data_IF_779188576301
#
_entry.id   IF_779188576301
#
_cell.length_a   1.000
_cell.length_b   1.000
_cell.length_c   1.000
_cell.angle_alpha   90.00
_cell.angle_beta   90.00
_cell.angle_gamma   90.00
#
_symmetry.space_group_name_H-M   'P 1'
#
loop_
_entity.id
_entity.type
_entity.pdbx_description
1 polymer ?
#
# COMPACT_ATOMS: atom_id res chain seq x y z
N UNK A 1 -24.72 -4.33 -6.13
CA UNK A 1 -23.08 -4.37 -6.18
C UNK A 1 -22.89 -5.46 -6.27
N UNK A 2 -23.17 -6.55 -6.03
CA UNK A 2 -22.51 -7.92 -5.86
C UNK A 2 -22.57 -8.48 -7.48
N UNK A 3 -23.71 -8.45 -7.59
CA UNK A 3 -23.89 -8.40 -9.52
C UNK A 3 -23.12 -7.79 -10.48
N UNK A 4 -22.51 -6.89 -10.06
CA UNK A 4 -21.45 -5.87 -10.65
C UNK A 4 -20.01 -6.57 -10.89
N UNK A 5 -20.05 -7.47 -9.56
CA UNK A 5 -18.55 -7.95 -9.28
C UNK A 5 -18.40 -9.26 -9.80
N UNK A 6 -19.66 -10.30 -9.85
CA UNK A 6 -19.35 -11.05 -10.87
C UNK A 6 -20.13 -10.98 -12.32
N UNK A 7 -20.57 -9.80 -12.55
CA UNK A 7 -20.34 -9.58 -14.41
C UNK A 7 -19.55 -10.38 -14.64
N UNK A 8 -19.53 -10.58 -16.10
CA UNK A 8 -18.38 -11.57 -17.30
C UNK A 8 -17.58 -10.62 -17.62
N UNK A 9 -17.57 -8.90 -18.27
CA UNK A 9 -16.93 -8.54 -18.16
C UNK A 9 -15.83 -7.56 -16.84
N UNK A 10 -16.54 -7.96 -15.75
CA UNK A 10 -15.98 -7.72 -14.76
C UNK A 10 -14.74 -8.59 -14.03
N UNK A 11 -15.47 -9.98 -14.26
CA UNK A 11 -14.32 -11.10 -14.08
C UNK A 11 -13.25 -11.03 -15.30
N UNK A 12 -13.46 -11.18 -16.10
CA UNK A 12 -12.71 -11.32 -17.24
C UNK A 12 -10.81 -10.11 -17.38
N UNK A 13 -11.87 -8.92 -16.70
CA UNK A 13 -10.64 -7.97 -16.43
C UNK A 13 -10.21 -8.50 -14.89
N UNK A 14 -10.79 -8.91 -14.22
CA UNK A 14 -10.02 -9.05 -12.60
C UNK A 14 -9.05 -10.83 -13.39
N UNK A 15 -9.61 -11.37 -14.27
CA UNK A 15 -8.70 -12.57 -14.77
C UNK A 15 -7.18 -12.26 -15.05
N UNK A 16 -7.70 -11.15 -16.35
CA UNK A 16 -6.71 -10.75 -16.93
C UNK A 16 -5.44 -9.96 -16.20
N UNK A 17 -5.75 -9.29 -15.25
CA UNK A 17 -5.11 -8.47 -14.16
C UNK A 17 -4.06 -9.48 -13.19
N UNK A 18 -5.15 -10.65 -13.01
CA UNK A 18 -4.01 -11.28 -11.71
C UNK A 18 -3.11 -12.61 -12.32
N UNK A 19 -3.51 -12.54 -13.96
CA UNK A 19 -2.74 -13.26 -15.01
C UNK A 19 -1.56 -12.55 -15.24
N UNK A 20 -1.80 -11.48 -14.93
CA UNK A 20 -0.24 -10.37 -16.13
C UNK A 20 0.39 -9.94 -14.64
N UNK A 21 -0.29 -10.49 -13.57
CA UNK A 21 0.69 -9.92 -12.32
C UNK A 21 1.66 -11.34 -12.45
N UNK A 22 1.59 -12.48 -12.84
CA UNK A 22 2.31 -13.67 -12.52
C UNK A 22 2.62 -14.12 -10.60
N UNK A 23 1.70 -13.84 -10.44
CA UNK A 23 2.21 -13.79 -8.98
C UNK A 23 1.99 -15.35 -8.19
N UNK A 24 3.03 -15.93 -7.27
CA UNK A 24 3.02 -17.29 -6.85
C UNK A 24 1.71 -17.97 -6.34
N UNK A 25 1.51 -19.01 -6.38
CA UNK A 25 0.43 -19.71 -5.70
C UNK A 25 0.14 -19.76 -4.32
N UNK A 26 -1.26 -19.59 -4.22
CA UNK A 26 -1.60 -19.78 -2.63
C UNK A 26 -1.22 -21.15 -1.62
N UNK A 27 -1.92 -21.52 -0.89
CA UNK A 27 -2.02 -22.65 -0.03
C UNK A 27 -2.39 -23.93 -0.65
N UNK A 28 -3.20 -23.71 -1.76
CA UNK A 28 -3.77 -24.88 -3.32
C UNK A 28 -3.15 -25.32 -3.83
N UNK A 29 -1.56 -24.50 -3.69
CA UNK A 29 -0.23 -24.50 -4.80
C UNK A 29 -0.63 -24.27 -6.29
N UNK A 30 -2.17 -23.70 -6.69
CA UNK A 30 -2.64 -23.13 -7.77
C UNK A 30 -1.93 -22.45 -8.67
N UNK A 31 -1.31 -22.15 -9.96
CA UNK A 31 -0.58 -21.78 -10.96
C UNK A 31 -1.69 -20.45 -11.24
N UNK A 32 -1.35 -19.40 -11.71
CA UNK A 32 -2.20 -18.27 -11.82
C UNK A 32 -2.02 -18.59 -13.85
N UNK A 33 -1.78 -19.76 -14.40
CA UNK A 33 -2.11 -19.79 -15.59
C UNK A 33 -3.18 -20.88 -15.79
N UNK A 34 -3.10 -21.25 -14.35
CA UNK A 34 -4.73 -22.52 -14.19
C UNK A 34 -6.06 -21.34 -14.20
N UNK A 35 -5.91 -20.36 -13.77
CA UNK A 35 -6.95 -19.57 -13.46
C UNK A 35 -7.96 -19.57 -14.24
N UNK A 36 -8.08 -19.12 -15.72
CA UNK A 36 -9.05 -19.21 -16.45
C UNK A 36 -9.88 -20.50 -16.60
N UNK A 37 -9.52 -21.78 -16.99
CA UNK A 37 -9.81 -22.87 -16.91
C UNK A 37 -10.73 -23.29 -15.59
N UNK A 38 -9.63 -22.79 -14.66
CA UNK A 38 -10.46 -23.47 -13.23
C UNK A 38 -11.76 -22.30 -12.84
N UNK A 39 -11.80 -21.32 -13.17
CA UNK A 39 -12.96 -20.06 -13.08
C UNK A 39 -13.80 -20.55 -14.69
N UNK A 40 -14.01 -20.80 -15.45
CA UNK A 40 -14.89 -21.36 -16.53
C UNK A 40 -15.33 -22.77 -15.78
N UNK A 41 -14.99 -23.52 -15.25
CA UNK A 41 -15.08 -24.61 -14.48
C UNK A 41 -16.32 -24.68 -13.28
N UNK A 42 -15.42 -23.94 -12.68
CA UNK A 42 -16.38 -23.35 -11.32
C UNK A 42 -17.08 -21.98 -11.11
N UNK A 43 -17.03 -21.51 -11.87
CA UNK A 43 -17.65 -19.81 -11.87
C UNK A 43 -19.46 -19.92 -11.48
N UNK A 44 -20.07 -21.12 -11.95
CA UNK A 44 -21.77 -21.15 -11.48
C UNK A 44 -21.38 -21.25 -9.63
N UNK A 45 -20.63 -22.39 -9.32
CA UNK A 45 -21.02 -22.59 -8.39
C UNK A 45 -20.22 -21.55 -7.29
N UNK A 46 -18.97 -21.29 -7.55
CA UNK A 46 -18.23 -20.02 -6.96
C UNK A 46 -19.62 -18.55 -6.92
N UNK A 47 -20.17 -18.25 -7.46
CA UNK A 47 -20.66 -17.39 -7.93
C UNK A 47 -21.90 -17.25 -7.05
N UNK A 48 -22.86 -18.66 -7.45
CA UNK A 48 -23.78 -19.03 -6.38
C UNK A 48 -23.64 -19.27 -4.80
N UNK A 49 -22.00 -19.96 -4.47
CA UNK A 49 -21.78 -19.48 -2.58
C UNK A 49 -22.04 -18.22 -2.22
N UNK A 50 -21.42 -17.31 -3.32
CA UNK A 50 -21.21 -15.86 -2.90
C UNK A 50 -22.81 -15.24 -2.61
N UNK A 51 -23.56 -15.50 -3.60
CA UNK A 51 -24.97 -14.31 -3.81
C UNK A 51 -26.08 -15.06 -2.35
N UNK A 52 -25.36 -16.58 -2.03
CA UNK A 52 -26.02 -16.97 -1.01
C UNK A 52 -25.66 -16.88 0.32
N UNK A 53 -24.37 -16.05 0.39
CA UNK A 53 -23.59 -15.67 2.04
C UNK A 53 -22.12 -17.06 2.22
N UNK A 54 -22.39 -18.06 1.45
CA UNK A 54 -21.92 -19.75 2.27
C UNK A 54 -20.09 -19.31 1.76
N UNK A 55 -19.58 -18.53 0.34
CA UNK A 55 -18.57 -18.20 0.23
C UNK A 55 -17.43 -18.67 1.03
N UNK A 56 -16.39 -19.50 1.58
CA UNK A 56 -15.61 -19.16 2.60
C UNK A 56 -13.78 -19.28 1.86
N UNK A 57 -13.37 -18.25 1.93
CA UNK A 57 -11.64 -17.92 1.42
C UNK A 57 -11.36 -18.91 2.04
N UNK A 58 -10.49 -19.47 1.59
CA UNK A 58 -9.03 -20.36 1.77
C UNK A 58 -7.88 -19.69 2.86
N UNK A 59 -7.35 -20.15 3.60
CA UNK A 59 -6.22 -19.69 4.34
C UNK A 59 -5.27 -19.14 3.78
N UNK A 60 -4.36 -18.32 3.76
CA UNK A 60 -3.78 -17.14 3.46
C UNK A 60 -2.57 -17.59 3.70
N UNK A 61 -1.34 -18.12 2.32
CA UNK A 61 -0.12 -18.84 2.32
C UNK A 61 0.82 -17.44 3.39
N UNK A 62 1.64 -17.41 4.36
CA UNK A 62 2.43 -16.61 5.11
C UNK A 62 4.02 -16.54 4.53
N UNK A 63 4.46 -16.09 4.10
CA UNK A 63 6.16 -15.74 3.28
C UNK A 63 6.85 -14.82 3.83
N UNK A 64 7.97 -15.62 4.93
CA UNK A 64 8.69 -14.27 5.72
C UNK A 64 9.37 -13.87 4.38
N UNK A 65 9.48 -12.45 4.62
CA UNK A 65 10.83 -11.84 3.33
C UNK A 65 11.61 -11.18 4.13
N UNK A 66 12.68 -11.13 3.71
CA UNK A 66 13.70 -10.32 4.95
C UNK A 66 14.22 -9.15 4.26
N UNK A 67 13.85 -7.64 5.25
CA UNK A 67 14.17 -6.62 5.22
C UNK A 67 16.00 -6.26 5.74
N UNK A 68 15.94 -5.05 4.65
CA UNK A 68 17.57 -4.75 4.80
C UNK A 68 17.94 -4.39 6.12
N UNK A 69 17.03 -4.35 7.05
CA UNK A 69 17.48 -4.02 8.45
C UNK A 69 17.45 -5.51 9.68
N UNK A 70 17.63 -6.83 8.92
CA UNK A 70 17.79 -7.72 9.58
C UNK A 70 16.38 -8.26 10.16
N UNK A 71 15.14 -7.96 9.82
CA UNK A 71 13.90 -8.36 10.56
C UNK A 71 13.40 -8.96 9.01
N UNK A 72 11.87 -9.37 9.26
CA UNK A 72 11.30 -10.52 8.56
C UNK A 72 10.51 -9.24 8.46
N UNK A 73 9.61 -9.33 7.01
CA UNK A 73 8.23 -8.67 6.71
C UNK A 73 7.55 -10.39 6.13
N UNK A 74 6.08 -10.34 7.13
CA UNK A 74 5.11 -11.38 6.93
C UNK A 74 3.94 -10.78 5.50
N UNK A 75 4.66 -12.00 4.12
CA UNK A 75 3.73 -11.77 2.67
C UNK A 75 2.65 -12.47 3.15
N UNK A 76 1.32 -12.27 3.14
CA UNK A 76 -0.02 -12.75 2.50
C UNK A 76 0.04 -13.08 1.67
N UNK A 77 -0.26 -14.49 0.69
CA UNK A 77 -0.54 -15.13 -0.43
C UNK A 77 -1.73 -15.08 -0.56
N UNK A 78 -2.66 -14.78 -0.89
CA UNK A 78 -4.28 -15.43 -0.72
C UNK A 78 -4.03 -16.29 -2.27
N UNK A 79 -4.96 -17.61 -2.01
CA UNK A 79 -5.02 -18.39 -3.20
C UNK A 79 -5.59 -17.55 -4.69
N UNK A 80 -5.74 -18.26 -5.59
CA UNK A 80 -5.67 -17.42 -7.14
C UNK A 80 -7.02 -17.09 -6.89
N UNK A 81 -7.81 -18.39 -6.72
CA UNK A 81 -9.80 -17.65 -6.74
C UNK A 81 -9.50 -16.94 -5.85
N UNK A 82 -9.50 -16.55 -4.71
CA UNK A 82 -9.41 -15.40 -3.70
C UNK A 82 -8.97 -13.95 -4.45
N UNK A 83 -7.68 -14.01 -5.19
CA UNK A 83 -7.02 -13.07 -5.18
C UNK A 83 -8.00 -12.76 -6.86
N UNK A 84 -8.48 -13.48 -7.74
CA UNK A 84 -9.56 -12.76 -8.89
C UNK A 84 -10.71 -12.47 -8.43
N UNK A 85 -11.03 -12.76 -7.12
CA UNK A 85 -13.02 -12.33 -6.36
C UNK A 85 -12.28 -11.01 -6.05
N UNK A 86 -11.09 -10.97 -5.38
CA UNK A 86 -10.54 -9.67 -4.51
C UNK A 86 -10.73 -8.52 -5.58
N UNK A 87 -9.75 -8.85 -6.94
CA UNK A 87 -9.56 -7.92 -7.69
C UNK A 87 -11.22 -7.50 -8.62
N UNK A 88 -11.64 -8.13 -8.69
CA UNK A 88 -13.22 -8.22 -9.34
C UNK A 88 -13.95 -7.14 -8.62
N UNK A 89 -13.89 -7.24 -7.04
CA UNK A 89 -14.23 -6.34 -5.45
C UNK A 89 -13.71 -5.09 -5.71
N UNK A 90 -12.48 -5.10 -6.35
CA UNK A 90 -11.47 -3.88 -5.98
C UNK A 90 -11.82 -2.82 -7.19
N UNK A 91 -11.83 -3.50 -8.29
CA UNK A 91 -12.53 -2.56 -9.72
C UNK A 91 -13.85 -2.29 -9.56
N UNK A 92 -14.76 -2.70 -8.99
CA UNK A 92 -16.32 -2.22 -8.58
C UNK A 92 -16.15 -1.38 -7.29
N UNK A 93 -15.47 -1.44 -6.62
CA UNK A 93 -15.46 -0.28 -5.64
C UNK A 93 -14.27 0.87 -5.55
N UNK A 94 -13.28 0.69 -6.03
CA UNK A 94 -12.21 1.64 -6.38
C UNK A 94 -12.47 2.91 -6.33
N UNK A 95 -13.64 2.93 -7.72
CA UNK A 95 -14.05 3.81 -8.66
C UNK A 95 -15.36 5.16 -6.99
N UNK A 96 -15.92 4.66 -6.45
CA UNK A 96 -16.30 5.30 -4.93
C UNK A 96 -15.43 5.53 -4.29
N UNK A 97 -14.47 5.61 -3.81
CA UNK A 97 -13.38 6.37 -2.76
C UNK A 97 -12.24 6.99 -3.43
N UNK A 98 -12.12 6.29 -4.76
CA UNK A 98 -11.12 7.32 -5.48
C UNK A 98 -11.44 9.10 -5.63
N UNK A 99 -12.83 9.00 -6.06
CA UNK A 99 -13.43 10.56 -6.00
C UNK A 99 -13.44 11.35 -5.06
N UNK A 100 -13.62 11.17 -3.53
CA UNK A 100 -13.32 11.15 -2.65
C UNK A 100 -11.77 11.51 -1.65
N UNK A 101 -10.61 10.61 -2.74
CA UNK A 101 -9.62 10.70 -1.88
C UNK A 101 -8.70 12.57 -2.09
N UNK A 102 -7.88 12.49 -0.85
CA UNK A 102 -7.21 13.76 -1.35
C UNK A 102 -6.65 14.16 -2.19
N UNK A 103 -5.54 15.32 -2.10
CA UNK A 103 -5.40 15.31 -3.51
C UNK A 103 -3.76 15.04 -3.41
N UNK A 104 -3.31 15.09 -1.91
CA UNK A 104 -1.91 14.95 -1.36
C UNK A 104 -1.31 13.35 -0.98
N UNK A 105 -2.92 12.61 -1.47
CA UNK A 105 -2.19 10.65 -1.34
C UNK A 105 -1.76 10.29 -2.70
N UNK A 106 -1.05 9.68 -2.84
CA UNK A 106 0.01 9.37 -4.23
C UNK A 106 0.04 7.67 -3.97
N UNK A 107 -0.02 7.14 -2.92
CA UNK A 107 0.20 5.52 -3.42
C UNK A 107 -0.58 4.99 -3.25
N UNK A 108 -0.34 4.08 -3.88
CA UNK A 108 -1.51 2.55 -4.23
C UNK A 108 -2.79 3.38 -5.41
N UNK A 109 -2.82 4.84 -5.76
CA UNK A 109 -3.56 5.41 -6.70
C UNK A 109 -3.63 5.39 -8.41
N UNK A 110 -4.83 5.35 -9.11
CA UNK A 110 -4.28 5.43 -10.85
C UNK A 110 -3.81 7.11 -11.20
N UNK A 111 -2.82 7.20 -12.04
CA UNK A 111 -2.45 8.28 -12.09
C UNK A 111 -1.52 8.87 -11.36
N UNK A 112 -1.55 8.53 -9.93
CA UNK A 112 -0.25 9.02 -9.04
C UNK A 112 1.13 8.00 -8.79
N UNK A 113 2.12 8.50 -8.79
CA UNK A 113 3.20 8.33 -8.59
C UNK A 113 4.37 9.08 -7.45
N UNK A 114 5.33 8.06 -7.17
CA UNK A 114 6.27 8.35 -6.41
C UNK A 114 6.61 9.65 -6.52
N UNK A 115 6.85 10.18 -7.94
CA UNK A 115 8.18 11.43 -8.21
C UNK A 115 6.75 12.81 -7.94
N UNK A 116 5.42 12.40 -8.15
CA UNK A 116 4.75 13.80 -7.56
C UNK A 116 4.42 13.81 -6.52
N UNK A 117 4.81 12.89 -5.36
CA UNK A 117 4.77 13.16 -3.99
C UNK A 117 5.68 13.70 -3.43
N UNK A 118 7.06 13.09 -3.90
CA UNK A 118 8.83 13.66 -3.91
C UNK A 118 8.43 15.36 -4.40
N UNK A 119 8.19 15.39 -5.87
CA UNK A 119 8.35 16.87 -6.16
C UNK A 119 7.10 18.07 -5.29
N UNK A 120 5.98 17.40 -4.92
CA UNK A 120 5.16 18.20 -3.52
C UNK A 120 6.24 18.50 -2.70
N UNK A 121 6.39 17.45 -1.96
CA UNK A 121 7.38 17.80 -1.07
C UNK A 121 8.67 18.87 -0.85
N UNK A 122 9.18 18.60 -1.99
CA UNK A 122 10.26 19.68 -2.47
C UNK A 122 9.79 21.08 -2.29
N UNK A 123 8.88 21.09 -2.85
CA UNK A 123 7.09 22.68 -3.08
C UNK A 123 7.41 23.09 -2.06
N UNK A 124 7.00 22.31 -0.75
CA UNK A 124 6.37 22.91 0.44
C UNK A 124 7.71 23.36 1.32
N UNK A 125 8.82 22.37 0.44
CA UNK A 125 9.82 22.77 1.94
C UNK A 125 10.32 23.97 1.31
N UNK A 126 10.52 24.65 -0.35
CA UNK A 126 11.22 25.47 -0.90
C UNK A 126 10.29 26.43 -0.90
N UNK A 127 8.62 26.39 -0.20
CA UNK A 127 7.74 27.66 0.12
C UNK A 127 8.09 28.03 1.41
N UNK A 128 9.30 27.54 2.34
CA UNK A 128 9.46 27.76 3.23
C UNK A 128 9.38 26.92 4.46
N UNK A 129 8.44 26.00 4.57
CA UNK A 129 8.10 24.87 5.33
C UNK A 129 9.21 23.91 5.37
N UNK A 130 9.84 24.45 6.59
CA UNK A 130 11.40 23.59 6.34
C UNK A 130 11.49 22.85 7.98
N UNK A 131 10.53 22.64 8.64
CA UNK A 131 10.12 21.53 9.87
C UNK A 131 8.97 20.78 9.26
N UNK A 132 9.82 19.34 9.45
CA UNK A 132 9.26 18.62 8.40
C UNK A 132 8.67 17.36 9.64
N UNK A 133 7.27 16.98 10.25
CA UNK A 133 6.89 15.55 10.61
C UNK A 133 6.83 14.61 10.13
N UNK A 134 7.86 13.96 10.84
CA UNK A 134 7.96 12.28 10.00
C UNK A 134 7.71 11.48 10.83
N UNK A 135 6.19 11.18 10.13
CA UNK A 135 5.57 10.06 10.96
C UNK A 135 5.79 8.49 10.59
N UNK A 136 6.15 7.70 11.10
CA UNK A 136 5.86 6.32 10.84
C UNK A 136 5.47 5.12 11.46
N UNK A 137 4.70 4.56 10.66
CA UNK A 137 3.28 3.57 11.42
C UNK A 137 4.01 2.52 11.54
N UNK A 138 3.70 1.85 12.84
CA UNK A 138 4.31 0.75 13.27
C UNK A 138 3.16 -0.49 12.87
N UNK A 139 3.94 -1.07 11.65
CA UNK A 139 3.88 -1.98 11.18
C UNK A 139 2.18 -2.04 10.96
N UNK A 140 2.21 -0.93 10.07
CA UNK A 140 0.40 -0.52 9.43
C UNK A 140 -0.95 -1.57 9.12
N UNK A 141 -0.02 -2.53 8.13
CA UNK A 141 -0.73 -3.35 7.52
C UNK A 141 -1.28 -4.78 8.54
N UNK A 142 -0.70 -4.76 9.54
CA UNK A 142 -0.74 -6.04 10.84
C UNK A 142 -1.72 -4.93 11.54
N UNK A 143 -1.79 -3.82 11.69
CA UNK A 143 -2.68 -3.21 12.64
C UNK A 143 -4.01 -2.47 12.27
N UNK A 144 -4.55 -2.43 10.98
CA UNK A 144 -5.30 -1.64 10.60
C UNK A 144 -6.73 -2.82 11.25
N UNK A 145 -7.78 -1.57 12.18
CA UNK A 145 -8.43 -2.47 13.15
C UNK A 145 -9.81 -2.24 12.28
N UNK A 146 -10.59 -3.64 11.90
CA UNK A 146 -11.42 -4.44 10.93
C UNK A 146 -12.72 -3.30 11.22
N UNK A 147 -13.31 -3.67 12.40
CA UNK A 147 -14.78 -2.25 12.76
C UNK A 147 -14.61 -0.96 12.43
N UNK A 148 -13.14 -0.49 12.32
CA UNK A 148 -13.25 0.59 12.26
C UNK A 148 -13.15 0.80 10.88
N UNK A 149 -12.39 -0.04 9.69
CA UNK A 149 -11.99 -0.07 8.13
C UNK A 149 -13.61 -0.46 7.69
N UNK A 150 -14.72 -1.65 8.14
CA UNK A 150 -15.89 -2.00 8.18
C UNK A 150 -16.43 -1.22 7.94
N UNK A 151 -16.95 0.12 9.08
CA UNK A 151 -17.66 1.22 9.26
C UNK A 151 -17.23 2.26 8.05
N UNK A 152 -15.92 2.64 7.73
CA UNK A 152 -15.60 3.03 6.40
C UNK A 152 -16.14 2.33 5.19
N UNK A 153 -16.27 1.71 5.05
CA UNK A 153 -16.22 0.62 3.99
C UNK A 153 -17.70 0.70 4.02
N UNK A 154 -18.46 0.76 5.10
CA UNK A 154 -20.32 0.36 4.66
C UNK A 154 -20.94 1.92 4.11
N UNK A 155 -20.00 2.93 4.35
CA UNK A 155 -20.46 4.48 4.41
C UNK A 155 -20.83 4.46 2.20
N UNK A 156 -19.94 3.89 1.54
CA UNK A 156 -19.76 3.71 0.37
C UNK A 156 -20.38 2.53 -0.23
N UNK A 157 -20.10 1.52 0.17
CA UNK A 157 -20.31 -0.04 -0.14
C UNK A 157 -21.96 -0.48 0.70
N UNK A 158 -22.75 -0.28 -0.04
CA UNK A 158 -24.22 -0.33 0.77
C UNK A 158 -25.20 -1.72 0.69
N UNK A 159 -23.69 -2.38 -0.04
CA UNK A 159 -24.27 -4.35 -0.53
C UNK A 159 -23.73 -4.90 0.63
N UNK A 160 -24.39 -5.40 1.24
CA UNK A 160 -23.83 -6.58 2.85
C UNK A 160 -23.51 -7.87 2.05
N UNK A 161 -23.77 -8.80 0.88
CA UNK A 161 -22.75 -9.83 0.43
C UNK A 161 -21.66 -9.08 -0.24
N UNK A 162 -21.76 -8.02 -0.47
CA UNK A 162 -19.97 -7.51 -0.85
C UNK A 162 -18.91 -7.04 0.85
N UNK A 163 -19.91 -6.44 1.60
CA UNK A 163 -19.42 -6.44 2.71
C UNK A 163 -18.79 -7.59 3.77
N UNK A 164 -19.69 -8.65 3.40
CA UNK A 164 -19.90 -9.91 4.25
C UNK A 164 -18.35 -10.77 3.42
N UNK A 165 -18.21 -10.73 2.16
CA UNK A 165 -17.02 -11.15 1.81
C UNK A 165 -15.69 -10.49 1.71
N UNK A 166 -15.41 -9.27 2.33
CA UNK A 166 -14.26 -8.33 2.62
C UNK A 166 -14.17 -8.79 4.05
N UNK A 167 -15.25 -8.79 5.14
CA UNK A 167 -15.07 -9.41 5.91
C UNK A 167 -14.21 -10.54 6.49
N UNK A 168 -14.80 -11.87 5.48
CA UNK A 168 -14.94 -13.36 5.18
C UNK A 168 -12.68 -12.94 5.16
N UNK A 169 -12.55 -12.36 4.20
CA UNK A 169 -11.40 -11.98 4.07
C UNK A 169 -10.20 -11.26 4.73
N UNK A 170 -11.03 -10.33 5.27
CA UNK A 170 -9.85 -9.96 6.61
C UNK A 170 -9.50 -10.42 7.75
N UNK A 171 -10.44 -11.98 7.55
CA UNK A 171 -10.31 -12.65 9.73
C UNK A 171 -9.91 -14.28 8.95
N UNK A 172 -9.70 -14.44 7.14
CA UNK A 172 -8.95 -15.56 7.05
C UNK A 172 -7.55 -15.91 7.64
N UNK A 173 -7.38 -16.96 8.74
CA UNK A 173 -5.96 -17.65 8.64
C UNK A 173 -5.06 -16.84 7.70
N UNK A 174 -3.99 -16.90 8.64
CA UNK A 174 -2.14 -17.22 8.11
C UNK A 174 -1.89 -18.41 8.42
N UNK A 175 -1.64 -19.03 7.19
CA UNK A 175 -0.47 -20.10 7.10
C UNK A 175 0.86 -20.35 7.10
N UNK A 176 1.71 -20.04 8.03
CA UNK A 176 3.10 -20.17 8.01
C UNK A 176 3.58 -21.67 8.97
N UNK A 177 4.41 -22.04 8.10
CA UNK A 177 5.17 -23.03 8.08
C UNK A 177 4.11 -24.42 8.86
N UNK A 178 2.99 -24.47 8.31
CA UNK A 178 2.21 -25.47 8.50
C UNK A 178 1.08 -25.12 9.50
N UNK A 179 1.45 -23.87 10.50
CA UNK A 179 0.52 -23.45 11.45
C UNK A 179 -0.16 -22.45 10.71
N UNK A 180 -1.99 -22.25 11.82
CA UNK A 180 -2.99 -21.57 11.16
C UNK A 180 -2.53 -20.26 12.43
N UNK A 181 -2.56 -19.13 12.21
CA UNK A 181 -2.73 -18.27 12.57
C UNK A 181 -3.76 -17.13 12.61
N UNK A 182 -4.90 -17.19 13.55
CA UNK A 182 -5.79 -16.48 13.21
C UNK A 182 -5.34 -14.92 13.40
N UNK A 183 -6.47 -14.22 12.63
CA UNK A 183 -6.20 -12.82 12.81
C UNK A 183 -7.73 -12.13 13.07
N UNK A 184 -7.50 -11.30 13.99
CA UNK A 184 -8.13 -10.08 14.76
C UNK A 184 -8.44 -8.62 14.21
N UNK A 185 -7.14 -8.44 13.56
CA UNK A 185 -6.68 -6.78 12.81
C UNK A 185 -5.97 -7.02 12.02
N UNK A 186 -5.66 -6.20 11.34
CA UNK A 186 -4.56 -6.09 9.87
C UNK A 186 -5.23 -6.43 8.68
N UNK A 187 -5.00 -6.26 7.50
CA UNK A 187 -4.56 -6.39 6.24
C UNK A 187 -3.72 -7.01 5.83
N UNK A 188 -3.75 -8.25 5.01
CA UNK A 188 -2.85 -8.98 4.64
C UNK A 188 -1.98 -8.39 3.28
N UNK A 189 -0.88 -8.07 3.89
CA UNK A 189 0.31 -7.70 2.88
C UNK A 189 0.22 -8.52 1.26
N UNK A 190 -0.14 -8.38 0.12
CA UNK A 190 0.14 -8.98 -1.40
C UNK A 190 -1.35 -9.69 -1.23
N UNK A 191 -2.09 -9.02 -0.68
CA UNK A 191 -4.20 -8.96 -1.55
C UNK A 191 -3.96 -7.93 -2.31
N UNK A 192 -5.02 -8.14 -3.48
CA UNK A 192 -5.05 -7.26 -4.51
C UNK A 192 -6.24 -5.98 -3.82
N UNK A 193 -6.83 -6.32 -2.46
CA UNK A 193 -7.71 -5.60 -1.97
C UNK A 193 -6.93 -4.55 -0.88
N UNK A 194 -5.72 -5.08 -0.18
CA UNK A 194 -5.12 -4.40 0.59
C UNK A 194 -5.30 -3.07 0.64
N UNK A 195 -4.27 -2.77 -0.70
CA UNK A 195 -4.09 -1.51 -1.18
C UNK A 195 -4.81 -0.18 -1.17
N UNK A 196 -6.17 -0.68 -1.79
CA UNK A 196 -7.14 0.34 -1.88
C UNK A 196 -7.97 0.59 0.18
N UNK A 197 -7.91 -0.97 0.28
CA UNK A 197 -8.30 -0.97 2.13
C UNK A 197 -7.27 0.24 2.91
N UNK A 198 -6.07 0.01 2.81
CA UNK A 198 -5.11 0.76 3.56
C UNK A 198 -5.84 2.08 2.86
N UNK A 199 -5.86 2.88 2.14
CA UNK A 199 -5.89 4.32 1.83
C UNK A 199 -7.72 4.39 2.29
N UNK A 200 -8.29 3.61 2.16
CA UNK A 200 -9.71 3.73 2.73
C UNK A 200 -9.77 4.35 4.26
N UNK A 201 -8.67 3.36 4.94
CA UNK A 201 -8.45 3.79 6.49
C UNK A 201 -7.86 5.36 6.39
N UNK A 202 -6.78 5.03 5.46
CA UNK A 202 -5.78 6.62 6.27
C UNK A 202 -6.45 8.13 5.49
N UNK A 203 -7.54 8.00 4.67
CA UNK A 203 -8.22 8.84 3.97
C UNK A 203 -9.00 9.59 5.13
N UNK A 204 -9.02 9.01 6.54
CA UNK A 204 -9.47 9.72 7.44
C UNK A 204 -8.58 10.74 7.88
N UNK A 205 -7.54 10.19 8.47
CA UNK A 205 -5.97 11.16 8.53
C UNK A 205 -6.06 12.39 7.45
N UNK A 206 -5.83 11.78 5.99
CA UNK A 206 -5.46 12.86 4.97
C UNK A 206 -6.64 14.00 5.11
N UNK A 207 -7.90 13.65 5.68
CA UNK A 207 -9.13 14.48 5.87
C UNK A 207 -9.15 15.94 7.31
N UNK A 208 -8.88 14.96 8.39
CA UNK A 208 -8.67 15.52 9.42
C UNK A 208 -7.16 16.89 9.25
N UNK A 209 -6.16 16.36 8.28
CA UNK A 209 -4.93 17.32 7.99
C UNK A 209 -4.95 18.32 6.89
N UNK A 210 -6.74 18.11 6.03
CA UNK A 210 -6.59 19.28 5.27
C UNK A 210 -8.10 19.79 6.05
N UNK A 211 -8.31 19.28 7.12
CA UNK A 211 -10.00 20.07 8.02
C UNK A 211 -8.90 21.03 8.79
N UNK A 212 -7.77 20.78 9.44
CA UNK A 212 -6.98 21.69 9.95
C UNK A 212 -5.56 22.53 9.08
N UNK A 213 -5.85 22.18 8.10
CA UNK A 213 -4.85 23.65 7.18
C UNK A 213 -3.48 22.93 6.72
N UNK A 214 -3.46 21.85 7.17
CA UNK A 214 -2.28 21.15 7.01
C UNK A 214 -1.41 20.71 5.78
N UNK A 215 -0.43 21.39 5.71
CA UNK A 215 0.33 20.95 4.32
C UNK A 215 1.22 19.54 4.62
N UNK A 216 0.48 18.49 3.64
CA UNK A 216 0.96 17.31 3.60
C UNK A 216 1.37 16.21 2.33
N UNK A 217 2.38 15.33 2.65
CA UNK A 217 2.53 14.76 1.66
C UNK A 217 2.34 13.19 1.90
N UNK A 218 1.29 12.17 1.47
CA UNK A 218 1.13 10.53 2.10
C UNK A 218 1.27 9.77 0.77
N UNK A 219 2.05 9.19 1.20
CA UNK A 219 2.47 8.16 -0.11
C UNK A 219 2.71 6.29 0.41
N UNK A 220 1.16 5.71 0.30
CA UNK A 220 1.16 4.91 1.35
C UNK A 220 0.67 4.59 2.71
N UNK A 221 1.60 4.06 3.61
CA UNK A 221 1.56 4.37 4.57
C UNK A 221 2.41 5.39 5.41
N UNK A 222 3.39 5.84 4.49
CA UNK A 222 4.51 6.90 4.51
C UNK A 222 3.93 8.34 4.60
N UNK A 223 3.85 9.32 5.31
CA UNK A 223 3.49 10.61 5.55
C UNK A 223 4.22 11.44 6.15
N UNK A 224 4.51 12.21 5.56
CA UNK A 224 5.33 13.53 5.94
C UNK A 224 4.03 14.93 6.33
N UNK A 225 4.32 15.54 7.26
CA UNK A 225 3.44 17.35 7.59
C UNK A 225 4.49 18.37 7.63
N UNK A 226 4.09 19.06 6.75
CA UNK A 226 5.41 20.56 6.92
C UNK A 226 4.83 21.71 7.63
N UNK A 227 6.05 22.35 8.25
CA UNK A 227 5.60 23.41 8.75
C UNK A 227 6.58 24.57 9.02
N UNK A 228 6.19 25.74 9.38
CA UNK A 228 7.10 27.16 8.97
C UNK A 228 7.85 27.16 10.24
N UNK A 229 7.81 26.85 11.72
CA UNK A 229 8.42 26.65 12.60
C UNK A 229 8.83 25.33 13.44
N UNK A 230 9.21 25.03 14.46
CA UNK A 230 9.47 23.47 15.23
C UNK A 230 8.27 24.04 16.24
N UNK A 231 7.78 25.09 16.68
CA UNK A 231 7.21 24.95 17.59
C UNK A 231 5.65 24.42 16.86
N UNK A 232 5.40 24.75 15.87
CA UNK A 232 4.06 24.29 15.04
C UNK A 232 3.99 23.15 14.30
N UNK A 233 5.37 22.67 14.40
CA UNK A 233 5.50 21.25 13.83
C UNK A 233 5.59 20.09 15.19
N UNK A 234 6.02 20.79 16.34
CA UNK A 234 5.72 19.87 17.39
C UNK A 234 4.71 19.98 17.99
N UNK A 235 3.37 21.07 18.00
CA UNK A 235 1.67 21.25 18.00
C UNK A 235 1.06 20.26 16.83
N UNK A 236 1.55 19.88 15.85
CA UNK A 236 0.71 19.11 14.94
C UNK A 236 0.97 17.73 15.03
N UNK A 237 2.66 17.76 15.71
CA UNK A 237 2.84 15.86 15.33
C UNK A 237 2.18 15.87 16.68
N UNK A 238 1.98 16.35 18.18
CA UNK A 238 1.29 15.75 19.34
C UNK A 238 -0.37 15.74 19.07
N UNK A 239 -0.93 16.59 18.18
CA UNK A 239 -2.19 16.47 17.50
C UNK A 239 -2.48 15.23 16.60
N UNK A 240 -1.43 15.04 15.72
CA UNK A 240 -2.10 13.85 14.95
C UNK A 240 -1.23 12.41 15.43
N UNK A 241 -0.55 12.61 16.75
CA UNK A 241 -0.01 11.50 17.23
C UNK A 241 -1.49 10.55 17.99
N UNK A 242 -2.60 11.51 18.52
CA UNK A 242 -3.53 11.64 19.17
C UNK A 242 -4.55 11.17 18.66
N UNK A 243 -4.58 11.52 17.17
CA UNK A 243 -5.71 11.21 16.27
C UNK A 243 -5.79 10.01 15.76
N UNK A 244 -4.06 9.48 15.26
CA UNK A 244 -3.82 8.51 14.93
C UNK A 244 -3.99 7.01 16.22
N UNK A 245 -3.52 7.64 17.74
CA UNK A 245 -4.00 7.04 18.39
C UNK A 245 -5.77 6.14 18.75
N UNK A 246 -6.24 7.48 19.10
CA UNK A 246 -7.75 7.24 19.55
C UNK A 246 -8.94 7.14 18.52
N UNK A 247 -8.68 7.61 17.48
CA UNK A 247 -9.35 7.70 16.17
C UNK A 247 -9.25 6.28 15.54
N UNK A 248 -7.93 6.03 15.24
CA UNK A 248 -7.68 4.84 14.01
C UNK A 248 -7.37 4.14 14.57
N UNK A 249 -6.61 3.73 15.86
CA UNK A 249 -6.22 2.82 16.99
C UNK A 249 -4.67 2.51 16.00
N UNK A 250 -4.23 3.06 15.63
CA UNK A 250 -2.73 3.08 14.72
C UNK A 250 -1.76 3.87 15.82
N UNK A 251 -0.77 2.52 16.21
CA UNK A 251 0.54 2.55 17.04
C UNK A 251 1.76 3.54 15.74
N UNK A 252 2.07 4.46 16.51
CA UNK A 252 3.39 5.23 15.72
C UNK A 252 4.73 4.78 16.20
N UNK A 253 5.62 4.24 15.41
CA UNK A 253 6.77 4.20 15.07
C UNK A 253 7.71 5.51 16.37
N UNK A 254 7.78 5.47 17.48
CA UNK A 254 8.35 6.80 18.09
C UNK A 254 10.27 6.47 17.85
N UNK A 255 10.62 6.05 17.13
CA UNK A 255 12.32 5.67 17.07
C UNK A 255 12.47 6.40 15.74
N UNK A 256 11.45 5.91 14.76
CA UNK A 256 11.67 6.15 13.28
C UNK A 256 11.12 7.44 13.16
N UNK A 257 9.88 8.30 14.34
CA UNK A 257 8.84 9.34 13.63
C UNK A 257 9.92 10.17 14.56
N UNK A 258 9.60 11.98 14.04
CA UNK A 258 10.18 12.73 14.73
C UNK A 258 10.19 13.94 13.67
N UNK A 259 10.77 15.22 14.53
CA UNK A 259 10.77 16.70 13.52
C UNK A 259 11.72 16.74 12.82
N UNK A 260 12.05 16.49 11.48
CA UNK A 260 13.62 16.74 10.96
C UNK A 260 13.34 18.30 10.02
N UNK A 261 14.38 18.85 9.69
CA UNK A 261 15.08 19.51 9.00
C UNK A 261 14.89 19.02 7.28
N UNK A 262 14.72 19.40 6.25
CA UNK A 262 14.57 18.94 5.00
C UNK A 262 16.31 18.06 4.60
N UNK A 263 17.60 18.79 5.21
CA UNK A 263 19.02 18.18 4.96
C UNK A 263 18.81 16.77 5.66
N UNK A 264 18.30 16.41 6.54
CA UNK A 264 18.16 15.36 7.45
C UNK A 264 16.82 14.08 6.95
N UNK A 265 15.70 14.96 6.12
CA UNK A 265 14.88 14.04 5.83
C UNK A 265 15.04 13.58 4.43
N UNK A 266 14.07 12.04 4.39
CA UNK A 266 14.26 10.83 3.81
C UNK A 266 12.80 11.11 2.78
N UNK A 267 12.66 11.27 1.63
CA UNK A 267 11.12 10.46 1.24
C UNK A 267 11.28 9.61 0.00
N UNK A 268 10.79 8.20 0.07
CA UNK A 268 10.79 7.64 -1.02
C UNK A 268 12.13 7.55 -1.60
N UNK A 269 13.33 7.26 -0.92
CA UNK A 269 14.06 7.14 -1.58
C UNK A 269 15.30 8.78 -2.28
N UNK A 270 14.56 9.66 -2.00
CA UNK A 270 15.12 10.81 -2.40
C UNK A 270 15.70 11.55 -0.99
N UNK A 271 16.76 12.41 -1.07
CA UNK A 271 16.86 13.38 0.32
C UNK A 271 16.90 14.98 -0.76
N UNK A 272 16.83 15.78 0.26
CA UNK A 272 16.57 17.26 -0.09
C UNK A 272 18.32 17.95 0.25
N UNK A 273 19.10 18.44 -0.64
CA UNK A 273 20.35 19.07 -0.34
C UNK A 273 20.11 20.65 -0.78
N UNK A 274 20.77 21.70 -0.05
CA UNK A 274 20.16 23.40 -0.17
C UNK A 274 21.01 23.16 -2.23
N UNK A 275 20.68 24.22 -2.58
CA UNK A 275 21.09 24.38 -3.86
C UNK A 275 21.82 26.02 -3.67
N UNK A 276 23.10 25.74 -4.51
CA UNK A 276 23.79 27.07 -4.74
C UNK A 276 24.22 27.48 -5.22
N UNK A 277 22.92 27.54 -6.45
CA UNK A 277 22.49 28.66 -7.82
C UNK A 277 22.19 29.89 -7.49
N UNK A 278 23.32 30.98 -7.74
CA UNK A 278 22.80 32.13 -7.70
C UNK A 278 21.15 32.74 -7.89
N UNK A 279 20.52 33.22 -6.51
CA UNK A 279 19.36 33.48 -6.71
C UNK A 279 18.65 32.70 -6.36
N UNK A 280 19.12 31.31 -6.02
CA UNK A 280 18.11 30.35 -5.15
C UNK A 280 18.46 29.71 -3.95
N UNK A 281 19.10 31.08 -3.18
CA UNK A 281 19.10 30.99 -2.06
C UNK A 281 18.22 30.50 -0.88
N UNK A 282 18.56 29.61 0.00
CA UNK A 282 17.53 28.88 0.85
C UNK A 282 16.60 27.99 0.17
N UNK A 283 16.81 27.30 -1.03
CA UNK A 283 16.09 26.18 -1.66
C UNK A 283 17.18 24.96 -1.76
N UNK A 284 16.16 24.14 -2.29
CA UNK A 284 16.48 22.63 -1.94
C UNK A 284 16.01 22.11 -3.36
N UNK A 285 17.05 21.17 -3.49
CA UNK A 285 17.23 20.27 -5.17
C UNK A 285 16.95 19.17 -4.29
N UNK A 286 16.51 17.87 -5.31
CA UNK A 286 16.10 16.93 -4.84
C UNK A 286 17.47 15.86 -5.43
N UNK A 287 17.76 15.27 -4.53
CA UNK A 287 19.39 13.86 -4.70
C UNK A 287 18.56 12.57 -4.54
N UNK A 288 18.79 11.72 -5.53
CA UNK A 288 18.53 9.82 -4.96
C UNK A 288 19.45 9.84 -3.84
N UNK A 289 18.80 9.38 -2.91
CA UNK A 289 19.57 8.88 -1.50
C UNK A 289 20.78 7.60 -1.85
N UNK A 290 21.63 8.32 -1.04
CA UNK A 290 22.69 7.27 -0.56
C UNK A 290 22.35 5.55 -0.80
N UNK A 291 21.59 5.72 0.29
CA UNK A 291 20.93 3.93 -0.18
C UNK A 291 20.13 3.71 -1.46
N UNK A 292 19.22 4.18 -2.07
CA UNK A 292 18.92 3.93 -3.48
C UNK A 292 20.03 3.78 -4.48
N UNK A 293 21.19 4.65 -4.15
CA UNK A 293 22.24 5.08 -5.24
C UNK A 293 23.04 3.38 -5.27
N UNK A 294 23.00 3.26 -3.97
CA UNK A 294 23.96 1.60 -3.36
C UNK A 294 23.21 0.52 -4.01
N UNK A 295 22.11 0.55 -3.81
CA UNK A 295 21.10 -0.29 -4.20
C UNK A 295 21.28 -0.57 -6.21
N UNK A 296 20.89 0.63 -6.35
CA UNK A 296 21.19 0.50 -8.05
C UNK A 296 22.33 0.09 -8.37
N UNK A 297 23.64 0.39 -7.70
CA UNK A 297 25.09 -0.38 -8.26
C UNK A 297 25.35 -1.21 -7.89
N UNK A 298 24.73 -1.45 -6.22
CA UNK A 298 25.05 -3.66 -6.60
C UNK A 298 23.99 -4.27 -7.42
N UNK A 299 23.22 -3.79 -7.65
CA UNK A 299 21.90 -4.59 -8.70
C UNK A 299 22.65 -4.66 -10.19
N UNK A 300 23.03 -3.40 -10.67
CA UNK A 300 24.19 -3.18 -12.04
C UNK A 300 24.96 -4.37 -12.06
N UNK A 301 26.06 -4.19 -10.47
CA UNK A 301 26.91 -4.78 -10.60
C UNK A 301 26.82 -6.45 -10.62
N UNK A 302 26.10 -6.85 -10.27
CA UNK A 302 25.24 -7.97 -10.25
C UNK A 302 24.47 -8.85 -11.39
N UNK A 303 23.74 -7.74 -12.25
CA UNK A 303 23.81 -8.09 -13.49
C UNK A 303 24.52 -8.64 -15.07
N UNK A 304 25.95 -7.30 -14.61
CA UNK A 304 26.76 -6.77 -15.62
C UNK A 304 28.07 -8.27 -14.93
N UNK A 305 27.87 -8.88 -13.87
CA UNK A 305 28.64 -10.06 -13.66
C UNK A 305 29.36 -11.45 -14.92
N UNK A 306 30.21 -11.05 -15.00
CA UNK A 306 30.89 -12.56 -16.16
C UNK A 306 30.54 -13.18 -15.88
N UNK A 307 30.40 -14.31 -14.47
CA UNK A 307 29.86 -15.06 -14.14
C UNK A 307 28.52 -15.28 -13.92
N UNK A 308 27.45 -14.39 -14.06
CA UNK A 308 26.47 -14.66 -13.86
C UNK A 308 25.45 -15.66 -15.05
N UNK A 309 24.62 -16.16 -14.60
CA UNK A 309 24.42 -17.35 -15.24
C UNK A 309 23.19 -17.18 -15.71
N UNK A 310 23.60 -16.21 -16.96
CA UNK A 310 22.22 -15.86 -17.59
C UNK A 310 22.74 -15.30 -19.08
N UNK A 311 21.96 -15.81 -20.31
CA UNK A 311 22.13 -15.29 -21.55
C UNK A 311 22.17 -13.87 -21.52
N UNK A 312 23.20 -13.63 -23.05
CA UNK A 312 23.14 -12.27 -23.23
C UNK A 312 21.92 -11.24 -23.22
N UNK A 313 20.91 -11.73 -23.69
CA UNK A 313 19.19 -11.37 -24.07
C UNK A 313 18.81 -10.98 -22.95
N UNK A 314 18.79 -12.16 -22.01
CA UNK A 314 18.06 -11.89 -21.06
C UNK A 314 18.84 -10.75 -19.79
N UNK A 315 20.39 -10.71 -20.02
CA UNK A 315 20.82 -9.72 -19.50
C UNK A 315 20.35 -8.37 -19.90
N UNK A 316 20.07 -8.26 -21.37
CA UNK A 316 19.60 -6.96 -21.44
C UNK A 316 18.03 -6.67 -21.40
N UNK A 317 17.75 -7.69 -21.50
CA UNK A 317 16.14 -7.88 -20.78
C UNK A 317 15.90 -7.00 -19.73
N UNK A 318 17.08 -7.25 -18.50
CA UNK A 318 16.90 -7.46 -16.82
C UNK A 318 17.93 -5.69 -17.13
N UNK A 319 18.68 -5.40 -17.87
CA UNK A 319 18.66 -3.98 -17.79
C UNK A 319 17.69 -3.03 -18.04
N UNK A 320 17.07 -3.15 -19.35
CA UNK A 320 16.08 -2.25 -19.76
C UNK A 320 14.71 -2.35 -18.84
#
# INVERSE_FOLDING_TARGET
MIEKVLSKTNMLKACHQVVSNKGSAGVDGMSVMKLSTHWDRNQRTIATAICNGRYLPQSILGVEIPKSNGKTRLLGIPTVTDRLLQQAVHQVIMPLFEAEFKEHSYGFRPNRNAQQAVQQAQQYINAGHKHIVDIDLKSFFDEVDHCILLQLLYRKVKCPLTLRLIRKWLRVPIQVNGKLIKRRKGVPQGSPLSPLLSNIMLHVLDTELEKQGHLYVRYADDFSIYAKSKSAARKIGNSIFLFLKNKLKLPINREKSGIRKPVHFEILGYKFVPTYIKGDRGKYQLVVSEKSWNNLKQRLKNLTRKTAPMTFDERIRKLN
#
